data_IF_261281817721
#
_entry.id   IF_261281817721
#
_cell.length_a   1.000
_cell.length_b   1.000
_cell.length_c   1.000
_cell.angle_alpha   90.00
_cell.angle_beta   90.00
_cell.angle_gamma   90.00
#
_symmetry.space_group_name_H-M   'P 1'
#
loop_
_entity.id
_entity.type
_entity.pdbx_description
1 polymer ?
#
# COMPACT_ATOMS: atom_id res chain seq x y z
N UNK A 1 18.18 17.04 -12.83
CA UNK A 1 17.34 16.36 -14.15
C UNK A 1 16.17 16.05 -13.29
N UNK A 2 15.26 16.96 -13.46
CA UNK A 2 13.50 16.03 -12.78
C UNK A 2 13.35 14.51 -13.44
N UNK A 3 13.12 13.90 -12.61
CA UNK A 3 13.42 12.54 -13.60
C UNK A 3 11.66 12.66 -13.86
N UNK A 4 11.26 12.50 -15.47
CA UNK A 4 9.70 12.47 -15.52
C UNK A 4 8.94 11.53 -14.76
N UNK A 5 8.05 11.62 -14.15
CA UNK A 5 7.00 10.56 -13.30
C UNK A 5 6.45 9.50 -13.66
N UNK A 6 6.58 9.65 -15.24
CA UNK A 6 6.11 8.02 -15.52
C UNK A 6 7.43 7.08 -16.27
N UNK A 7 8.50 7.68 -16.41
CA UNK A 7 9.60 6.87 -16.20
C UNK A 7 10.14 6.65 -15.04
N UNK A 8 10.10 7.59 -13.85
CA UNK A 8 9.97 7.00 -13.00
C UNK A 8 9.63 5.65 -12.00
N UNK A 9 7.93 6.28 -12.23
CA UNK A 9 6.92 4.79 -11.86
C UNK A 9 6.92 3.30 -12.80
N UNK A 10 7.47 3.73 -14.19
CA UNK A 10 7.80 2.59 -14.83
C UNK A 10 9.02 2.01 -13.95
N UNK A 11 10.09 2.64 -13.83
CA UNK A 11 11.24 1.89 -13.27
C UNK A 11 11.14 1.17 -11.75
N UNK A 12 10.19 2.30 -11.15
CA UNK A 12 9.99 1.46 -9.47
C UNK A 12 9.15 0.16 -10.14
N UNK A 13 7.93 0.67 -10.91
CA UNK A 13 7.19 -1.07 -10.81
C UNK A 13 7.80 -2.27 -11.55
N UNK A 14 8.62 -1.94 -12.16
CA UNK A 14 9.25 -2.98 -12.72
C UNK A 14 10.50 -3.46 -11.58
N UNK A 15 11.38 -2.75 -10.29
CA UNK A 15 11.57 -3.12 -9.70
C UNK A 15 11.09 -3.54 -8.61
N UNK A 16 9.79 -3.42 -8.38
CA UNK A 16 8.56 -4.55 -7.80
C UNK A 16 8.69 -5.80 -7.90
N UNK A 17 8.37 -6.28 -9.33
CA UNK A 17 8.69 -7.54 -10.16
C UNK A 17 10.08 -8.07 -9.82
N UNK A 18 10.69 -7.32 -9.30
CA UNK A 18 12.28 -7.99 -9.49
C UNK A 18 12.23 -8.50 -7.69
N UNK A 19 11.70 -7.61 -6.67
CA UNK A 19 11.90 -8.24 -5.35
C UNK A 19 10.88 -8.54 -5.14
N UNK A 20 9.73 -9.04 -5.55
CA UNK A 20 8.96 -10.29 -5.65
C UNK A 20 9.47 -11.61 -5.77
N UNK A 21 10.35 -11.58 -6.76
CA UNK A 21 10.96 -13.09 -7.30
C UNK A 21 12.11 -13.14 -6.21
N UNK A 22 13.13 -12.19 -5.86
CA UNK A 22 13.32 -11.70 -4.43
C UNK A 22 12.88 -12.92 -3.32
N UNK A 23 12.01 -12.19 -2.90
CA UNK A 23 10.87 -12.41 -1.90
C UNK A 23 10.49 -14.13 -2.21
N UNK A 24 10.28 -14.37 -3.47
CA UNK A 24 9.93 -15.73 -3.42
C UNK A 24 11.39 -16.68 -3.38
N UNK A 25 12.11 -16.35 -3.80
CA UNK A 25 13.79 -16.94 -3.77
C UNK A 25 14.14 -17.12 -2.37
N UNK A 26 13.98 -16.26 -1.67
CA UNK A 26 14.64 -16.22 -0.42
C UNK A 26 13.22 -17.10 0.81
N UNK A 27 11.93 -17.16 0.45
CA UNK A 27 11.25 -17.78 1.08
C UNK A 27 11.19 -19.75 0.93
N UNK A 28 12.16 -19.79 -0.53
CA UNK A 28 12.44 -21.31 -0.69
C UNK A 28 13.88 -21.38 -0.03
N UNK A 29 14.44 -20.30 0.32
CA UNK A 29 16.10 -20.27 1.00
C UNK A 29 15.68 -20.33 2.82
N UNK A 30 15.12 -20.98 3.43
CA UNK A 30 14.64 -21.02 4.76
C UNK A 30 15.97 -20.46 5.89
N UNK A 31 17.04 -21.34 5.34
CA UNK A 31 18.05 -20.86 6.24
C UNK A 31 19.06 -19.61 5.94
N UNK A 32 19.22 -18.78 5.17
CA UNK A 32 19.77 -17.93 5.15
C UNK A 32 18.79 -16.74 5.71
N UNK A 33 18.97 -15.89 7.22
CA UNK A 33 18.65 -14.62 7.49
C UNK A 33 18.86 -14.01 7.51
N UNK A 34 20.51 -13.48 6.98
CA UNK A 34 21.10 -12.34 6.21
C UNK A 34 20.58 -11.77 5.02
N UNK A 35 20.28 -12.98 3.96
CA UNK A 35 19.20 -12.94 2.77
C UNK A 35 18.29 -11.93 2.69
N UNK A 36 17.32 -13.26 3.50
CA UNK A 36 15.76 -12.66 4.18
C UNK A 36 16.00 -11.22 4.73
N UNK A 37 16.56 -10.82 6.03
CA UNK A 37 16.82 -9.49 6.23
C UNK A 37 16.73 -8.70 5.13
N UNK A 38 17.91 -9.21 4.22
CA UNK A 38 18.07 -7.90 3.04
C UNK A 38 16.93 -7.25 2.33
N UNK A 39 16.43 -8.17 1.71
CA UNK A 39 15.22 -8.54 0.86
C UNK A 39 13.77 -7.65 1.29
N UNK A 40 13.81 -7.97 2.94
CA UNK A 40 12.90 -7.68 3.33
C UNK A 40 13.09 -5.83 3.69
N UNK A 41 14.43 -5.12 3.96
CA UNK A 41 14.83 -3.75 4.18
C UNK A 41 14.73 -3.33 2.69
N UNK A 42 15.34 -4.06 1.85
CA UNK A 42 14.82 -3.62 0.26
C UNK A 42 13.82 -3.35 -0.41
N UNK A 43 12.32 -4.21 0.59
CA UNK A 43 11.09 -3.71 -0.24
C UNK A 43 10.49 -2.65 0.47
N UNK A 44 11.05 -2.54 1.89
CA UNK A 44 10.62 -1.43 2.53
C UNK A 44 11.20 -0.21 2.13
N UNK A 45 12.33 -0.03 1.74
CA UNK A 45 13.26 1.34 1.17
C UNK A 45 12.79 1.61 -0.02
N UNK A 46 12.12 0.15 -0.97
CA UNK A 46 11.52 0.50 -2.62
C UNK A 46 10.26 1.28 -2.42
N UNK A 47 9.45 0.91 -1.09
CA UNK A 47 8.25 2.17 -0.78
C UNK A 47 8.38 3.13 -0.44
N UNK A 48 9.68 3.37 0.27
CA UNK A 48 9.43 4.64 1.09
C UNK A 48 9.94 5.53 -0.33
N UNK A 49 11.20 5.18 -1.21
CA UNK A 49 11.21 5.59 -2.71
C UNK A 49 10.45 6.28 -3.23
N UNK A 50 8.99 5.61 -3.26
CA UNK A 50 8.05 5.98 -3.85
C UNK A 50 7.21 7.13 -3.45
N UNK A 51 7.40 7.22 -2.05
CA UNK A 51 6.34 8.18 -1.15
C UNK A 51 7.22 9.60 -1.23
N UNK A 52 8.54 9.16 -0.51
CA UNK A 52 9.69 10.43 -1.22
C UNK A 52 9.20 11.22 -2.29
N UNK A 53 9.14 10.12 -3.74
CA UNK A 53 9.15 10.63 -5.12
C UNK A 53 7.69 11.82 -4.94
N UNK A 54 6.84 11.19 -4.60
CA UNK A 54 5.61 11.75 -4.70
C UNK A 54 5.33 13.14 -3.35
N UNK A 55 6.00 13.13 -2.81
CA UNK A 55 6.06 13.96 -1.56
C UNK A 55 6.71 15.53 -2.18
N UNK A 56 7.83 15.11 -2.93
CA UNK A 56 8.93 15.75 -3.74
C UNK A 56 7.69 16.52 -4.85
N UNK A 57 7.07 15.56 -6.05
CA UNK A 57 6.00 16.53 -6.67
C UNK A 57 4.98 17.28 -5.62
N UNK A 58 4.27 16.73 -5.12
CA UNK A 58 3.55 17.09 -4.17
C UNK A 58 3.82 19.14 -3.35
N UNK A 59 5.15 19.36 -3.36
CA UNK A 59 5.80 20.26 -2.91
C UNK A 59 5.32 21.61 -4.03
N UNK A 60 5.63 20.63 -5.47
CA UNK A 60 5.23 21.41 -6.98
C UNK A 60 3.98 21.56 -7.47
N UNK A 61 3.40 20.44 -7.53
CA UNK A 61 2.55 20.34 -7.95
C UNK A 61 1.19 19.07 -6.98
N UNK A 62 0.48 19.87 -6.10
CA UNK A 62 -0.12 18.99 -5.20
C UNK A 62 -1.47 18.26 -5.74
N UNK A 63 -2.09 18.64 -7.10
CA UNK A 63 -2.92 18.00 -7.71
C UNK A 63 -2.35 16.87 -8.78
N UNK A 64 -1.20 16.65 -9.10
CA UNK A 64 -0.28 15.77 -9.77
C UNK A 64 -0.26 15.05 -9.25
N UNK A 65 0.52 14.90 -8.26
CA UNK A 65 0.49 13.82 -6.91
C UNK A 65 -0.36 13.22 -6.61
N UNK A 66 -1.91 14.02 -6.55
CA UNK A 66 -3.45 13.66 -6.12
C UNK A 66 -3.66 12.49 -7.02
N UNK A 67 -3.61 12.55 -8.50
CA UNK A 67 -4.51 12.10 -9.08
C UNK A 67 -3.62 11.07 -9.98
N UNK A 68 -1.97 11.00 -9.18
CA UNK A 68 -0.98 10.05 -10.04
C UNK A 68 -1.56 9.83 -11.32
N UNK A 69 -1.22 10.18 -12.26
CA UNK A 69 -1.34 10.48 -13.96
C UNK A 69 -0.79 9.14 -14.29
N UNK A 70 0.21 8.73 -13.61
CA UNK A 70 0.99 7.26 -13.84
C UNK A 70 0.39 5.97 -13.90
N UNK A 71 -0.46 6.11 -12.67
CA UNK A 71 -1.33 4.83 -12.77
C UNK A 71 -2.54 4.71 -13.72
N UNK A 72 -2.89 3.48 -13.72
CA UNK A 72 -3.47 3.18 -14.65
C UNK A 72 -5.22 3.79 -14.28
N UNK A 73 -6.08 3.85 -15.45
CA UNK A 73 -7.69 4.21 -15.31
C UNK A 73 -8.54 3.61 -13.97
N UNK A 74 -7.86 1.99 -13.80
CA UNK A 74 -8.16 0.71 -13.28
C UNK A 74 -7.62 1.06 -11.94
N UNK A 75 -7.07 1.06 -11.59
CA UNK A 75 -5.90 1.52 -10.16
C UNK A 75 -6.26 2.44 -9.52
N UNK A 76 -6.41 3.50 -9.97
CA UNK A 76 -7.07 5.20 -9.84
C UNK A 76 -8.69 4.74 -9.56
N UNK A 77 -9.61 4.15 -10.01
CA UNK A 77 -10.93 3.90 -10.18
C UNK A 77 -11.56 2.76 -9.19
N UNK A 78 -10.57 1.99 -9.08
CA UNK A 78 -11.16 0.17 -8.20
C UNK A 78 -10.25 0.96 -6.39
N UNK A 79 -9.19 1.06 -6.63
CA UNK A 79 -8.27 0.80 -5.64
C UNK A 79 -7.74 2.01 -4.77
N UNK A 80 -8.02 3.32 -5.11
CA UNK A 80 -7.62 4.27 -4.42
C UNK A 80 -8.53 5.22 -3.99
N UNK A 81 -7.73 5.56 -2.71
CA UNK A 81 -8.61 6.12 -1.85
C UNK A 81 -7.93 7.38 -1.09
N UNK A 82 -6.55 7.92 -0.95
CA UNK A 82 -6.33 9.42 -0.63
C UNK A 82 -5.23 9.58 -1.69
N UNK A 83 -4.95 9.35 -3.08
CA UNK A 83 -3.73 9.52 -4.15
C UNK A 83 -3.14 7.69 -3.82
N UNK A 84 -3.54 6.78 -3.92
CA UNK A 84 -2.82 5.06 -3.68
C UNK A 84 -3.88 4.17 -2.86
N UNK A 85 -3.56 3.41 -2.57
CA UNK A 85 -3.99 2.41 -2.30
C UNK A 85 -4.49 2.31 -0.72
N UNK A 86 -5.81 1.83 0.26
CA UNK A 86 -6.34 1.91 1.64
C UNK A 86 -5.34 1.08 2.56
N UNK A 87 -4.70 2.33 3.35
CA UNK A 87 -3.70 1.77 4.84
C UNK A 87 -4.25 -0.22 5.03
N UNK A 88 -5.25 0.26 5.58
CA UNK A 88 -6.26 -0.63 5.89
C UNK A 88 -6.06 -2.06 5.00
N UNK A 89 -5.64 -2.08 3.47
CA UNK A 89 -5.41 -2.96 2.60
C UNK A 89 -4.70 -4.11 2.91
N UNK A 90 -3.12 -3.37 3.83
CA UNK A 90 -2.48 -4.07 4.31
C UNK A 90 -2.77 -5.58 5.23
N UNK A 91 -3.86 -5.21 6.19
CA UNK A 91 -4.41 -5.86 7.10
C UNK A 91 -5.65 -7.34 6.74
N UNK A 92 -5.81 -6.41 5.38
CA UNK A 92 -6.77 -7.82 5.12
C UNK A 92 -5.91 -8.58 4.04
N UNK A 93 -4.71 -8.11 3.43
CA UNK A 93 -3.86 -9.05 2.90
C UNK A 93 -3.47 -10.16 3.96
N UNK A 94 -3.19 -9.41 5.27
CA UNK A 94 -2.59 -10.11 6.30
C UNK A 94 -3.51 -11.23 6.70
N UNK A 95 -4.75 -10.79 6.72
CA UNK A 95 -5.72 -11.64 7.03
C UNK A 95 -6.58 -12.83 6.08
N UNK A 96 -6.18 -12.40 4.47
CA UNK A 96 -6.58 -12.88 3.97
C UNK A 96 -5.56 -14.25 3.31
N UNK A 97 -4.05 -13.84 3.43
CA UNK A 97 -3.56 -14.74 3.52
C UNK A 97 -3.28 -15.63 4.50
N UNK A 98 -3.48 -15.26 5.25
CA UNK A 98 -3.06 -15.97 6.92
C UNK A 98 -4.17 -17.10 7.04
N UNK A 99 -5.64 -16.93 6.83
CA UNK A 99 -6.47 -17.95 6.44
C UNK A 99 -6.41 -18.44 4.97
N UNK A 100 -6.01 -18.72 4.16
CA UNK A 100 -5.93 -19.35 2.85
C UNK A 100 -4.74 -20.72 3.17
N UNK A 101 -3.93 -19.64 4.14
CA UNK A 101 -2.42 -20.72 4.59
C UNK A 101 -3.14 -21.80 5.91
N UNK A 102 -3.44 -21.11 6.75
CA UNK A 102 -4.46 -22.11 7.68
C UNK A 102 -5.02 -22.96 7.52
N UNK A 103 -6.03 -22.71 6.70
CA UNK A 103 -7.39 -23.78 5.87
C UNK A 103 -5.99 -24.83 5.21
N UNK A 104 -5.44 -24.28 3.97
CA UNK A 104 -4.22 -25.49 3.54
C UNK A 104 -3.48 -26.75 4.12
N UNK A 105 -3.23 -25.93 5.13
CA UNK A 105 -2.46 -26.91 6.35
C UNK A 105 -3.11 -27.08 7.65
N UNK A 106 -4.43 -27.15 7.79
CA UNK A 106 -5.55 -27.29 9.59
C UNK A 106 -4.95 -28.98 9.73
N UNK A 107 -5.14 -29.59 8.88
CA UNK A 107 -4.67 -31.19 9.31
C UNK A 107 -3.72 -31.59 10.08
N UNK A 108 -2.50 -30.46 9.39
CA UNK A 108 -1.36 -30.78 10.69
C UNK A 108 -0.91 -30.03 11.25
N UNK A 109 -1.76 -28.96 11.75
CA UNK A 109 -1.91 -27.62 12.73
C UNK A 109 -2.77 -28.60 13.73
N UNK A 110 -3.90 -29.46 13.90
CA UNK A 110 -4.26 -30.37 14.73
C UNK A 110 -3.65 -31.26 15.05
N UNK A 111 -2.31 -32.19 13.93
CA UNK A 111 -1.75 -32.59 14.77
C UNK A 111 -0.63 -32.15 15.57
N UNK A 112 -0.23 -30.80 15.64
CA UNK A 112 0.63 -30.08 16.53
C UNK A 112 1.42 -29.23 15.50
N UNK A 113 1.65 -29.71 14.02
CA UNK A 113 2.67 -29.53 12.73
C UNK A 113 2.36 -28.86 12.59
N UNK A 114 3.50 -27.06 13.37
CA UNK A 114 2.97 -25.79 12.47
C UNK A 114 4.29 -25.46 11.40
N UNK A 115 3.91 -24.82 10.64
CA UNK A 115 4.57 -24.75 9.53
C UNK A 115 5.39 -23.73 10.22
N UNK A 116 5.30 -22.66 10.56
CA UNK A 116 5.86 -21.30 11.00
C UNK A 116 5.58 -20.18 9.87
N UNK A 117 4.86 -20.69 9.28
CA UNK A 117 4.62 -19.74 7.82
C UNK A 117 3.22 -18.51 8.55
N UNK A 118 2.89 -18.11 7.66
CA UNK A 118 1.76 -17.14 8.21
C UNK A 118 0.53 -17.63 8.20
N UNK A 119 0.41 -18.63 8.07
CA UNK A 119 -1.29 -19.87 8.53
C UNK A 119 -0.59 -19.99 9.93
N UNK A 120 0.15 -20.09 10.93
CA UNK A 120 0.89 -20.38 11.92
C UNK A 120 0.72 -19.12 12.96
N UNK A 121 -0.13 -18.15 12.90
CA UNK A 121 -0.02 -16.82 13.68
C UNK A 121 -0.81 -17.32 15.02
N UNK A 122 -0.11 -16.71 16.17
CA UNK A 122 -0.09 -16.85 17.61
C UNK A 122 -1.47 -15.83 17.57
N UNK A 123 -2.37 -16.36 18.88
CA UNK A 123 -3.44 -15.55 19.24
C UNK A 123 -2.82 -14.41 19.99
N UNK A 124 -1.51 -14.25 20.18
CA UNK A 124 -1.23 -12.72 20.99
C UNK A 124 -0.67 -11.82 19.04
N UNK A 125 -0.48 -12.70 18.21
CA UNK A 125 -0.31 -11.44 16.92
C UNK A 125 -1.47 -11.26 16.28
N UNK A 126 -2.33 -11.99 16.38
CA UNK A 126 -4.15 -12.18 15.90
C UNK A 126 -4.14 -11.04 16.31
N UNK A 127 -5.11 -10.66 17.98
CA UNK A 127 -4.73 -9.46 19.04
C UNK A 127 -4.00 -7.94 18.43
N UNK A 128 -2.56 -8.39 18.58
CA UNK A 128 -2.28 -7.56 17.93
C UNK A 128 -2.21 -6.56 16.12
N UNK A 129 -2.28 -7.74 15.55
CA UNK A 129 -3.26 -7.35 14.19
C UNK A 129 -4.62 -6.65 13.82
N UNK A 130 -5.45 -7.19 15.10
CA UNK A 130 -6.98 -6.62 15.03
C UNK A 130 -6.55 -5.00 16.40
N UNK A 131 -5.60 -4.71 16.95
CA UNK A 131 -5.57 -3.57 17.12
C UNK A 131 -4.76 -2.73 15.90
N UNK A 132 -4.05 -2.87 15.57
CA UNK A 132 -3.12 -2.22 14.38
C UNK A 132 -4.33 -1.74 13.71
N UNK A 133 -5.16 -3.04 12.80
CA UNK A 133 -6.27 -2.71 12.40
C UNK A 133 -7.06 -1.61 12.87
N UNK A 134 -7.70 -1.57 14.43
CA UNK A 134 -8.43 -0.75 14.66
C UNK A 134 -8.00 1.22 14.75
N UNK A 135 -6.57 1.04 14.64
CA UNK A 135 -5.84 2.31 14.80
C UNK A 135 -5.53 2.38 13.45
N UNK A 136 -5.73 2.08 12.47
CA UNK A 136 -5.46 2.17 11.37
C UNK A 136 -7.00 2.62 10.92
N UNK A 137 -7.99 2.26 11.13
CA UNK A 137 -9.18 2.50 10.87
C UNK A 137 -9.48 3.77 11.34
N UNK A 138 -9.25 3.83 12.72
CA UNK A 138 -9.32 5.33 13.06
C UNK A 138 -8.40 6.62 12.69
N UNK A 139 -7.26 6.60 12.17
CA UNK A 139 -5.97 6.92 11.53
C UNK A 139 -7.05 7.45 9.74
N UNK A 140 -7.08 6.53 9.35
CA UNK A 140 -8.20 6.53 7.92
C UNK A 140 -9.26 7.43 8.04
N UNK A 141 -10.50 7.22 8.67
CA UNK A 141 -11.35 8.24 8.87
C UNK A 141 -10.95 9.51 9.34
N UNK A 142 -10.04 9.95 10.41
CA UNK A 142 -9.67 11.28 10.85
C UNK A 142 -8.95 12.03 9.16
N UNK A 143 -8.87 11.36 8.43
CA UNK A 143 -8.45 11.83 7.21
C UNK A 143 -9.42 11.65 6.21
N UNK A 144 -10.09 11.04 6.00
CA UNK A 144 -11.35 10.91 4.70
C UNK A 144 -12.11 12.12 5.68
N UNK A 145 -12.34 12.44 7.20
CA UNK A 145 -13.08 13.43 7.54
C UNK A 145 -12.69 14.99 7.39
N UNK A 146 -11.24 15.04 7.55
CA UNK A 146 -10.65 16.15 6.91
C UNK A 146 -10.99 16.72 5.12
N UNK A 147 -10.61 15.66 4.55
CA UNK A 147 -10.84 15.60 3.01
C UNK A 147 -12.14 16.09 2.68
N UNK A 148 -12.99 15.37 3.76
CA UNK A 148 -14.97 15.68 3.43
C UNK A 148 -15.28 17.14 3.60
N UNK A 149 -14.44 18.10 5.02
CA UNK A 149 -14.27 19.46 5.06
C UNK A 149 -14.31 20.70 4.38
N UNK A 150 -12.92 19.81 4.06
CA UNK A 150 -12.20 20.67 2.78
C UNK A 150 -13.18 20.45 1.47
N UNK A 151 -13.94 19.33 0.93
CA UNK A 151 -14.82 20.06 -0.35
C UNK A 151 -16.32 20.15 0.12
N UNK A 152 -16.49 20.26 1.38
CA UNK A 152 -17.53 21.04 1.51
C UNK A 152 -17.20 22.72 2.00
N UNK A 153 -16.15 23.24 1.96
CA UNK A 153 -16.08 24.33 2.17
C UNK A 153 -15.65 24.83 0.57
N UNK A 154 -15.13 23.84 -0.24
CA UNK A 154 -14.92 24.51 -1.83
C UNK A 154 -15.81 24.51 -2.16
N UNK A 155 -16.90 23.59 -1.82
CA UNK A 155 -18.59 23.90 -2.38
C UNK A 155 -18.93 25.25 -2.06
N UNK A 156 -18.97 25.60 -0.96
CA UNK A 156 -19.36 26.72 -0.28
C UNK A 156 -18.48 27.53 -1.23
N UNK A 157 -17.47 27.56 -1.66
CA UNK A 157 -17.09 29.16 -2.12
C UNK A 157 -17.91 29.42 -3.90
N UNK A 158 -18.03 28.79 -3.88
CA UNK A 158 -19.54 28.51 -5.50
C UNK A 158 -20.62 28.89 -5.24
N UNK A 159 -20.82 29.60 -3.35
CA UNK A 159 -21.71 30.16 -3.04
C UNK A 159 -21.41 31.83 -2.38
N UNK A 160 -22.13 32.20 -2.17
CA UNK A 160 -22.65 33.69 -1.76
C UNK A 160 -21.29 33.98 -0.72
N UNK A 161 -20.82 33.22 0.09
CA UNK A 161 -20.52 33.17 1.49
C UNK A 161 -18.86 32.68 1.50
N UNK A 162 -17.86 31.88 0.08
CA UNK A 162 -17.01 31.35 0.61
C UNK A 162 -16.02 32.54 0.82
N UNK A 163 -14.61 32.56 1.22
CA UNK A 163 -13.55 33.42 0.88
C UNK A 163 -12.18 32.16 1.30
N UNK A 164 -12.20 30.89 0.31
CA UNK A 164 -10.73 30.74 0.96
C UNK A 164 -10.23 30.20 -0.60
N UNK A 165 -9.05 30.65 -0.33
CA UNK A 165 -7.99 30.99 -1.29
C UNK A 165 -7.83 29.55 -1.81
N UNK A 166 -7.57 29.61 -2.85
CA UNK A 166 -7.19 28.34 -3.93
C UNK A 166 -5.55 27.85 -3.02
N UNK A 167 -4.77 28.35 -2.95
CA UNK A 167 -3.79 28.79 -2.49
C UNK A 167 -3.45 27.37 -0.96
N UNK A 168 -4.56 28.10 -0.41
CA UNK A 168 -5.00 27.24 1.26
C UNK A 168 -5.07 25.48 0.88
N UNK A 169 -6.26 26.24 -0.12
CA UNK A 169 -6.70 24.73 -0.26
C UNK A 169 -6.02 23.74 -1.02
N UNK A 170 -4.97 23.81 -1.69
CA UNK A 170 -4.05 23.07 -2.63
C UNK A 170 -3.10 22.80 -0.91
N UNK A 171 -2.89 23.64 -0.58
CA UNK A 171 -2.06 23.56 0.84
C UNK A 171 -2.75 22.17 2.08
N UNK A 172 -3.64 22.33 2.11
CA UNK A 172 -4.17 21.49 2.79
C UNK A 172 -4.23 19.63 1.90
N UNK A 173 -4.44 19.78 0.05
CA UNK A 173 -4.74 18.48 -0.45
C UNK A 173 -2.88 17.87 0.25
N UNK A 174 -1.95 18.64 -0.31
CA UNK A 174 -0.61 18.24 0.03
C UNK A 174 -0.50 17.71 1.55
N UNK A 175 -1.02 18.49 2.46
CA UNK A 175 -0.67 18.06 3.84
C UNK A 175 -1.84 16.35 4.24
N UNK A 176 -3.23 16.45 3.50
CA UNK A 176 -3.39 15.32 3.51
C UNK A 176 -2.84 13.94 2.41
N UNK A 177 -2.37 14.15 1.63
CA UNK A 177 -1.47 13.39 0.98
C UNK A 177 -0.24 13.24 1.98
N UNK A 178 0.58 13.49 2.11
CA UNK A 178 1.61 13.19 2.63
C UNK A 178 1.18 12.51 4.42
N UNK A 179 -0.02 12.59 5.11
CA UNK A 179 -0.30 12.38 5.67
C UNK A 179 -0.67 10.56 5.31
N UNK A 180 -1.64 10.73 4.61
CA UNK A 180 -2.06 9.58 3.57
C UNK A 180 -1.30 8.40 3.52
N UNK A 181 0.41 8.85 2.95
CA UNK A 181 1.12 8.31 2.29
C UNK A 181 1.94 7.76 3.98
N UNK A 182 2.27 8.54 4.51
CA UNK A 182 2.96 8.10 5.64
C UNK A 182 2.14 7.48 6.51
N UNK A 183 0.73 7.29 6.91
CA UNK A 183 -0.36 6.35 6.70
C UNK A 183 0.06 4.99 6.04
N UNK A 184 -0.21 5.14 4.80
CA UNK A 184 0.35 3.70 4.56
C UNK A 184 1.78 2.74 5.00
N UNK A 185 2.97 3.54 5.20
CA UNK A 185 4.02 3.13 5.57
C UNK A 185 4.09 3.10 6.63
N UNK A 186 2.97 3.48 7.65
CA UNK A 186 3.47 3.52 9.07
C UNK A 186 2.64 1.80 9.63
N UNK A 187 1.41 1.38 8.64
CA UNK A 187 0.51 0.70 8.60
C UNK A 187 1.18 -0.91 8.25
N UNK A 188 2.39 -0.41 6.81
CA UNK A 188 3.05 -1.85 6.39
C UNK A 188 4.20 -1.80 7.32
N UNK A 189 4.85 -1.33 8.19
CA UNK A 189 5.81 -1.62 8.86
C UNK A 189 5.05 -1.94 10.41
N UNK A 190 3.83 -1.13 10.88
CA UNK A 190 3.59 -1.95 12.53
C UNK A 190 3.54 -3.47 11.79
N UNK A 191 2.40 -4.11 10.59
CA UNK A 191 2.16 -5.14 9.84
C UNK A 191 3.46 -6.23 10.49
N UNK A 192 4.61 -6.14 9.77
CA UNK A 192 5.51 -6.80 9.86
C UNK A 192 6.56 -6.47 11.06
N UNK A 193 6.39 -5.69 12.23
CA UNK A 193 6.23 -6.06 13.97
C UNK A 193 6.00 -6.58 14.15
N UNK A 194 4.09 -7.04 13.90
CA UNK A 194 3.56 -8.60 14.75
C UNK A 194 4.26 -9.22 13.89
N UNK A 195 4.47 -9.21 12.99
CA UNK A 195 5.28 -10.87 12.49
C UNK A 195 6.57 -11.35 12.72
N UNK A 196 6.39 -12.12 14.34
CA UNK A 196 8.02 -12.48 14.43
C UNK A 196 8.60 -12.96 13.84
N UNK A 197 8.38 -14.04 13.32
CA UNK A 197 9.28 -14.85 11.81
C UNK A 197 9.62 -14.02 10.28
N UNK A 198 10.54 -14.12 10.01
CA UNK A 198 10.96 -13.71 9.06
C UNK A 198 10.46 -13.99 7.31
N UNK A 199 9.59 -15.16 7.93
CA UNK A 199 8.59 -16.21 6.71
C UNK A 199 7.65 -15.46 6.76
N UNK A 200 6.98 -15.33 7.66
CA UNK A 200 5.53 -14.66 7.67
C UNK A 200 5.79 -13.36 7.41
N UNK A 201 7.04 -12.63 7.40
CA UNK A 201 6.97 -10.84 6.89
C UNK A 201 7.57 -11.20 5.10
N UNK A 202 7.91 -12.11 5.01
CA UNK A 202 8.11 -12.59 3.32
C UNK A 202 7.00 -12.82 2.75
N UNK A 203 5.76 -13.85 3.44
CA UNK A 203 4.64 -14.05 2.79
C UNK A 203 3.72 -13.17 2.73
N UNK A 204 3.88 -11.77 4.00
CA UNK A 204 3.04 -10.93 4.00
C UNK A 204 3.47 -9.59 2.95
N UNK A 205 5.03 -9.58 2.09
CA UNK A 205 5.26 -8.13 1.19
C UNK A 205 5.40 -8.98 -0.42
N UNK A 206 5.25 -10.50 -0.50
CA UNK A 206 4.67 -10.97 -1.59
C UNK A 206 3.40 -10.55 -1.63
N UNK A 207 2.42 -10.84 -0.76
CA UNK A 207 1.27 -10.37 -0.97
C UNK A 207 0.58 -9.20 -1.17
N UNK A 208 1.50 -8.06 -0.77
CA UNK A 208 1.57 -6.91 -1.44
C UNK A 208 1.87 -6.90 -2.34
N UNK A 209 2.93 -7.36 -2.72
CA UNK A 209 3.41 -7.41 -4.35
C UNK A 209 2.24 -7.66 -5.35
N UNK A 210 2.29 -9.00 -5.28
CA UNK A 210 1.01 -9.27 -5.75
C UNK A 210 -0.05 -8.91 -6.05
N UNK A 211 -1.07 -8.47 -4.72
CA UNK A 211 -1.83 -7.29 -4.95
C UNK A 211 -1.55 -5.89 -6.03
N UNK A 212 -0.72 -5.59 -5.85
CA UNK A 212 -0.07 -4.05 -6.77
C UNK A 212 -0.25 -4.62 -8.46
N UNK A 213 1.08 -5.52 -8.48
CA UNK A 213 1.11 -6.34 -9.48
C UNK A 213 -0.13 -6.40 -10.13
N UNK A 214 -1.23 -7.29 -9.62
CA UNK A 214 -2.11 -7.75 -9.98
C UNK A 214 -2.74 -6.73 -10.64
N UNK A 215 -3.50 -5.39 -9.62
CA UNK A 215 -3.95 -4.44 -10.52
C UNK A 215 -3.96 -3.53 -11.36
N UNK A 216 -2.78 -3.76 -11.55
CA UNK A 216 -1.89 -3.16 -12.42
C UNK A 216 -2.07 -3.63 -13.86
N UNK A 217 -1.80 -4.26 -14.00
CA UNK A 217 -1.98 -5.97 -15.17
C UNK A 217 -3.25 -5.74 -15.45
N UNK A 218 -4.36 -5.90 -14.64
CA UNK A 218 -5.86 -5.44 -14.94
C UNK A 218 -5.89 -4.44 -15.76
N UNK A 219 -5.25 -2.90 -14.94
CA UNK A 219 -5.70 -1.96 -15.57
C UNK A 219 -4.78 -1.71 -17.12
N UNK A 220 -3.97 -2.16 -17.57
CA UNK A 220 -2.86 -2.05 -18.62
C UNK A 220 -3.40 -2.91 -19.97
N UNK A 221 -4.40 -4.39 -19.18
CA UNK A 221 -5.20 -4.90 -20.20
C UNK A 221 -6.63 -4.20 -20.55
N UNK A 222 -7.01 -3.39 -19.84
CA UNK A 222 -8.00 -2.98 -19.98
C UNK A 222 -8.22 -1.73 -21.04
N UNK A 223 -7.19 -1.16 -20.83
CA UNK A 223 -6.79 0.22 -21.41
C UNK A 223 -6.59 -0.41 -22.85
N UNK A 224 -5.81 -1.13 -23.24
CA UNK A 224 -5.32 -2.07 -24.58
C UNK A 224 -6.59 -2.31 -24.98
N UNK A 225 -7.28 -3.07 -24.56
CA UNK A 225 -8.77 -3.20 -25.12
C UNK A 225 -9.78 -2.26 -25.32
N UNK A 226 -9.55 -1.33 -24.64
CA UNK A 226 -9.97 0.11 -25.31
C UNK A 226 -9.79 0.11 -26.21
N UNK A 227 -8.46 1.01 -26.73
CA UNK A 227 -7.45 1.37 -27.53
C UNK A 227 -7.52 0.54 -28.90
N UNK A 228 -8.07 -0.55 -29.04
CA UNK A 228 -8.19 -1.94 -29.99
C UNK A 228 -9.59 -1.62 -30.55
N UNK A 229 -10.78 -0.93 -29.53
CA UNK A 229 -12.08 -0.88 -30.04
C UNK A 229 -12.39 0.13 -30.35
N UNK A 230 -11.52 1.57 -30.50
CA UNK A 230 -11.61 2.81 -30.55
C UNK A 230 -11.02 3.11 -32.10
#
# INVERSE_FOLDING_TARGET
MESDPDTFFQGWFSHLYDLRRELLSARYSLGDRQKIQSVLDEFIAHYESYYQFRSEISQFDPVRAFTTPWATSVERGVVFWLAGWRPNTVVHLLYSESSRRFEAQLQDLIRGVGSGDLGDLSSTQLNLVDELQRRTIEAEDELELEMSRLHEELAGQFTVTGSMELGEAMSRIKDIIARADNLRMRTLRAALEVLYRPVQAVDLLIATADFEIGIRNIGLKYEMARSNAS
#
